data_IF_102942338298
#
_entry.id   IF_102942338298
#
_cell.length_a   1.000
_cell.length_b   1.000
_cell.length_c   1.000
_cell.angle_alpha   90.00
_cell.angle_beta   90.00
_cell.angle_gamma   90.00
#
_symmetry.space_group_name_H-M   'P 1'
#
loop_
_entity.id
_entity.type
_entity.pdbx_description
1 polymer ?
#
# COMPACT_ATOMS: atom_id res chain seq x y z
N UNK A 1 47.85 -63.61 1.38
CA UNK A 1 46.65 -62.61 2.03
C UNK A 1 46.61 -61.37 2.56
N UNK A 2 46.63 -60.36 2.32
CA UNK A 2 45.46 -59.38 3.51
C UNK A 2 46.98 -58.31 3.61
N UNK A 3 47.39 -56.78 3.70
CA UNK A 3 46.54 -56.05 2.90
C UNK A 3 47.30 -55.03 3.03
N UNK A 4 46.95 -53.91 2.08
CA UNK A 4 47.90 -52.53 1.92
C UNK A 4 47.25 -51.49 3.37
N UNK A 5 48.02 -50.24 3.27
CA UNK A 5 47.94 -49.36 3.68
C UNK A 5 48.61 -48.08 2.27
N UNK A 6 48.07 -47.33 2.04
CA UNK A 6 48.53 -46.47 0.97
C UNK A 6 48.34 -45.16 1.61
N UNK A 7 49.30 -43.95 1.42
CA UNK A 7 49.58 -42.30 1.77
C UNK A 7 48.33 -42.02 1.14
N UNK A 8 47.72 -41.03 2.11
CA UNK A 8 47.12 -39.85 1.46
C UNK A 8 47.29 -38.23 0.83
N UNK A 9 47.42 -38.41 -0.82
CA UNK A 9 47.38 -37.16 -1.18
C UNK A 9 46.34 -36.42 -1.26
N UNK A 10 46.61 -35.43 -0.69
CA UNK A 10 45.52 -34.14 -0.40
C UNK A 10 45.32 -33.14 -1.60
N UNK A 11 44.06 -33.41 -2.67
CA UNK A 11 43.78 -32.84 -4.07
C UNK A 11 42.99 -31.55 -3.17
N UNK A 12 42.86 -30.43 -3.53
CA UNK A 12 42.41 -29.41 -3.75
C UNK A 12 41.66 -29.53 -4.66
N UNK A 13 40.21 -29.46 -4.10
CA UNK A 13 38.53 -29.30 -5.11
C UNK A 13 38.38 -27.69 -4.46
N UNK A 14 38.55 -26.88 -5.84
CA UNK A 14 38.19 -25.01 -6.39
C UNK A 14 36.54 -25.64 -6.60
N UNK A 15 35.79 -25.15 -5.12
CA UNK A 15 34.69 -24.75 -5.25
C UNK A 15 34.10 -23.82 -5.89
N UNK A 16 33.20 -23.66 -6.88
CA UNK A 16 32.75 -22.89 -7.52
C UNK A 16 32.09 -21.96 -7.13
N UNK A 17 32.25 -20.56 -7.43
CA UNK A 17 31.50 -19.41 -6.96
C UNK A 17 30.35 -19.41 -7.39
N UNK A 18 29.30 -19.58 -6.53
CA UNK A 18 28.01 -19.64 -6.53
C UNK A 18 27.80 -18.57 -6.69
N UNK A 19 26.36 -17.98 -7.11
CA UNK A 19 26.17 -16.54 -6.88
C UNK A 19 25.61 -16.04 -5.79
N UNK A 20 26.28 -14.73 -5.31
CA UNK A 20 26.02 -14.14 -4.87
C UNK A 20 24.76 -13.78 -3.98
N UNK A 21 24.07 -14.58 -3.02
CA UNK A 21 22.75 -14.55 -2.43
C UNK A 21 23.02 -12.90 -1.84
N UNK A 22 21.88 -11.96 -2.83
CA UNK A 22 22.32 -10.70 -2.09
C UNK A 22 21.43 -10.59 -0.78
N UNK A 23 22.25 -9.68 0.06
CA UNK A 23 21.78 -9.57 1.70
C UNK A 23 19.97 -9.85 1.33
N UNK A 24 19.22 -10.18 2.14
CA UNK A 24 18.58 -10.26 2.67
C UNK A 24 17.93 -9.10 3.24
N UNK A 25 17.64 -8.37 2.67
CA UNK A 25 17.33 -6.57 4.04
C UNK A 25 15.83 -7.22 4.29
N UNK A 26 16.62 -7.35 5.94
CA UNK A 26 15.83 -7.71 6.81
C UNK A 26 15.48 -6.16 7.60
N UNK A 27 14.86 -5.43 7.30
CA UNK A 27 14.27 -4.48 8.59
C UNK A 27 13.29 -4.83 9.61
N UNK A 28 13.99 -4.40 10.95
CA UNK A 28 12.95 -5.23 11.55
C UNK A 28 11.84 -4.84 12.01
N UNK A 29 10.42 -5.01 12.00
CA UNK A 29 8.83 -4.53 12.44
C UNK A 29 8.32 -3.68 12.77
N UNK A 30 9.20 -3.46 13.69
CA UNK A 30 9.12 -2.29 14.56
C UNK A 30 8.77 -0.80 13.96
N UNK A 31 9.05 -0.45 12.92
CA UNK A 31 8.88 0.88 12.22
C UNK A 31 7.79 0.76 11.36
N UNK A 32 7.25 0.10 11.38
CA UNK A 32 5.99 -0.15 9.87
C UNK A 32 4.79 0.44 10.71
N UNK A 33 3.93 1.25 10.27
CA UNK A 33 2.79 1.39 10.64
C UNK A 33 1.99 0.67 11.03
N UNK A 34 1.33 0.74 11.86
CA UNK A 34 0.06 0.37 12.32
C UNK A 34 -1.49 1.26 11.82
N UNK A 35 -0.95 2.22 11.64
CA UNK A 35 -2.06 3.36 11.42
C UNK A 35 -1.96 4.38 9.74
N UNK A 36 -2.94 4.05 8.73
CA UNK A 36 -2.66 5.00 8.05
C UNK A 36 -4.17 5.15 7.85
N UNK A 37 -4.44 6.50 6.72
CA UNK A 37 -5.49 7.50 6.76
C UNK A 37 -5.14 7.24 5.05
N UNK A 38 -6.91 7.52 4.72
CA UNK A 38 -7.32 7.55 3.31
C UNK A 38 -8.61 9.08 3.59
N UNK A 39 -8.05 9.85 2.52
CA UNK A 39 -9.02 10.98 2.32
C UNK A 39 -9.94 10.89 0.61
N UNK A 40 -11.49 10.56 1.27
CA UNK A 40 -12.53 10.20 -0.46
C UNK A 40 -13.39 11.11 -0.01
N UNK A 41 -14.36 10.85 -1.26
CA UNK A 41 -15.95 11.53 -1.34
C UNK A 41 -17.13 10.52 -1.07
N UNK A 42 -16.45 9.30 -0.62
CA UNK A 42 -17.16 8.02 -0.21
C UNK A 42 -17.89 7.99 0.62
N UNK A 43 -18.89 7.90 0.90
CA UNK A 43 -19.37 7.86 2.87
C UNK A 43 -19.34 6.51 3.16
N UNK A 44 -19.17 6.35 4.75
CA UNK A 44 -18.51 5.49 5.35
C UNK A 44 -20.08 3.84 5.38
N UNK A 45 -21.10 4.56 4.90
CA UNK A 45 -22.58 3.74 4.63
C UNK A 45 -22.15 3.14 3.62
N UNK A 46 -21.47 3.65 2.11
CA UNK A 46 -21.32 3.09 1.16
C UNK A 46 -20.48 1.97 1.26
N UNK A 47 -18.97 2.37 1.88
CA UNK A 47 -17.92 1.61 1.76
C UNK A 47 -18.08 0.12 2.58
N UNK A 48 -19.29 0.21 4.15
CA UNK A 48 -19.88 -0.55 4.89
C UNK A 48 -20.40 -1.41 3.78
N UNK A 49 -21.72 -1.17 2.55
CA UNK A 49 -22.36 -1.34 1.83
C UNK A 49 -21.16 -2.65 0.80
N UNK A 50 -20.41 -1.98 0.54
CA UNK A 50 -19.32 -2.47 -0.55
C UNK A 50 -18.42 -3.54 0.01
N UNK A 51 -18.07 -3.97 1.44
CA UNK A 51 -17.51 -4.99 2.36
C UNK A 51 -15.97 -4.09 2.67
N UNK A 52 -15.84 -2.33 2.16
CA UNK A 52 -14.56 -1.64 2.72
C UNK A 52 -14.40 -1.18 1.20
N UNK A 53 -12.77 -0.71 1.70
CA UNK A 53 -12.68 0.56 0.25
C UNK A 53 -11.94 -0.89 -1.10
N UNK A 54 -12.44 -0.88 -2.10
CA UNK A 54 -12.15 -1.57 -3.54
C UNK A 54 -10.81 -0.81 -4.25
N UNK A 55 -9.91 -1.31 -4.83
CA UNK A 55 -8.74 -0.73 -5.64
C UNK A 55 -9.26 0.35 -6.49
N UNK A 56 -8.16 1.30 -6.80
CA UNK A 56 -9.10 2.50 -7.71
C UNK A 56 -8.63 2.54 -8.78
N UNK A 57 -9.23 3.38 -9.56
CA UNK A 57 -9.41 3.46 -10.93
C UNK A 57 -10.52 2.14 -11.94
N UNK A 58 -10.66 2.71 -12.96
CA UNK A 58 -11.40 1.77 -13.53
C UNK A 58 -11.22 1.61 -14.89
N UNK A 59 -11.76 0.10 -15.86
CA UNK A 59 -11.02 -0.07 -17.19
C UNK A 59 -10.62 -1.77 -16.50
N UNK A 60 -9.74 -1.96 -17.99
CA UNK A 60 -9.68 -3.35 -18.10
C UNK A 60 -8.10 -3.92 -17.01
N UNK A 61 -8.48 -5.13 -15.94
CA UNK A 61 -6.80 -5.18 -15.35
C UNK A 61 -6.36 -5.88 -16.75
N UNK A 62 -4.50 -5.04 -16.43
CA UNK A 62 -4.01 -5.26 -17.26
C UNK A 62 -2.14 -5.84 -16.68
N UNK A 63 -1.43 -5.99 -17.19
CA UNK A 63 -0.37 -5.83 -16.19
C UNK A 63 0.44 -4.63 -15.72
N UNK A 64 0.00 -3.63 -16.08
CA UNK A 64 0.19 -2.39 -15.51
C UNK A 64 -0.87 -2.25 -14.28
N UNK A 65 -2.03 -2.59 -13.98
CA UNK A 65 -2.78 -2.71 -13.12
C UNK A 65 -1.64 -3.13 -11.53
N UNK A 66 -0.91 -3.94 -11.65
CA UNK A 66 0.04 -4.63 -10.60
C UNK A 66 1.25 -3.80 -10.82
N UNK A 67 1.44 -2.69 -11.16
CA UNK A 67 2.16 -1.71 -11.07
C UNK A 67 2.08 -0.57 -10.18
N UNK A 68 3.07 -0.65 -9.24
CA UNK A 68 2.98 0.48 -7.88
C UNK A 68 3.36 1.92 -8.78
N UNK A 69 4.27 1.88 -9.80
CA UNK A 69 4.48 3.17 -10.56
C UNK A 69 3.49 3.99 -11.29
N UNK A 70 2.84 2.88 -11.78
CA UNK A 70 1.32 3.20 -12.43
C UNK A 70 0.28 3.61 -11.48
N UNK A 71 0.13 2.87 -10.57
CA UNK A 71 -0.81 3.75 -9.52
C UNK A 71 -0.61 4.87 -9.03
N UNK A 72 0.77 4.92 -8.45
CA UNK A 72 1.27 6.28 -8.06
C UNK A 72 0.67 7.96 -9.06
N UNK A 73 1.45 7.20 -10.23
CA UNK A 73 0.98 8.11 -11.25
C UNK A 73 -0.23 8.57 -11.46
N UNK A 74 -1.67 7.57 -11.00
CA UNK A 74 -2.76 7.93 -11.81
C UNK A 74 -2.70 7.76 -12.84
N UNK A 75 -4.32 8.65 -13.13
CA UNK A 75 -5.04 8.73 -14.74
C UNK A 75 -4.58 9.79 -15.19
N UNK A 76 -3.98 11.00 -14.07
CA UNK A 76 -4.12 12.28 -14.23
C UNK A 76 -2.89 12.55 -15.58
N UNK A 77 -2.03 12.13 -15.26
CA UNK A 77 -0.62 12.69 -16.05
C UNK A 77 -0.50 11.65 -17.10
N UNK A 78 -1.59 11.07 -17.90
CA UNK A 78 -1.67 10.45 -19.16
C UNK A 78 -2.85 10.51 -20.11
N UNK A 79 -3.47 10.75 -20.85
CA UNK A 79 -4.38 10.53 -21.82
C UNK A 79 -4.30 9.33 -22.35
N UNK A 80 -5.55 8.20 -22.12
CA UNK A 80 -5.59 7.29 -22.80
C UNK A 80 -4.78 5.89 -21.52
N UNK A 81 -4.86 6.38 -20.25
CA UNK A 81 -4.35 4.94 -19.38
C UNK A 81 -6.13 5.12 -18.93
N UNK A 82 -6.53 4.15 -19.37
CA UNK A 82 -7.93 3.48 -18.38
C UNK A 82 -7.44 2.00 -18.19
N UNK A 83 -6.92 1.84 -16.92
CA UNK A 83 -6.65 0.36 -16.40
C UNK A 83 -7.20 1.14 -15.11
N UNK A 84 -8.08 -0.38 -14.40
CA UNK A 84 -7.69 -0.75 -13.17
C UNK A 84 -6.73 -1.04 -12.46
N UNK A 85 -6.45 -0.19 -11.28
CA UNK A 85 -5.98 -0.50 -10.31
C UNK A 85 -5.44 -1.72 -9.79
N UNK A 86 -4.67 -2.70 -9.06
CA UNK A 86 -4.76 -3.49 -8.14
C UNK A 86 -4.63 -3.04 -6.65
N UNK A 87 -4.98 -1.69 -6.96
CA UNK A 87 -4.14 -0.71 -5.38
C UNK A 87 -5.46 -0.18 -4.77
N UNK A 88 -5.57 -0.26 -3.50
CA UNK A 88 -6.05 1.10 -2.84
C UNK A 88 -4.64 2.25 -2.19
N UNK A 89 -4.82 3.55 -2.54
CA UNK A 89 -4.17 4.79 -1.33
C UNK A 89 -4.55 4.54 -0.30
N UNK A 90 -3.45 4.71 0.70
CA UNK A 90 -3.55 5.63 1.80
C UNK A 90 -1.84 5.96 2.06
N UNK A 91 -2.13 6.78 3.22
CA UNK A 91 -1.07 7.56 3.38
C UNK A 91 -0.90 7.74 4.94
N UNK A 92 0.38 7.59 5.58
CA UNK A 92 1.07 8.01 7.15
C UNK A 92 0.65 9.41 7.16
N UNK A 93 0.66 10.25 6.65
CA UNK A 93 0.46 11.79 6.28
C UNK A 93 -0.33 12.27 6.01
N UNK A 94 -1.54 12.53 7.94
CA UNK A 94 -2.71 13.09 7.99
C UNK A 94 -3.43 14.29 7.06
N UNK A 95 -2.66 15.03 6.67
CA UNK A 95 -2.88 16.03 5.60
C UNK A 95 -3.04 15.60 4.17
N UNK A 96 -2.72 14.79 3.85
CA UNK A 96 -2.91 13.84 2.51
C UNK A 96 -4.11 13.52 2.64
N UNK A 97 -4.85 12.98 3.47
CA UNK A 97 -6.43 12.29 3.58
C UNK A 97 -7.51 13.66 3.71
N UNK A 98 -7.10 14.65 4.11
CA UNK A 98 -7.41 15.76 4.35
C UNK A 98 -7.73 16.98 2.78
N UNK A 99 -6.57 16.66 2.53
CA UNK A 99 -6.37 16.74 0.96
C UNK A 99 -7.54 16.29 -0.20
N UNK A 100 -7.19 14.88 0.18
CA UNK A 100 -8.23 14.23 -1.17
C UNK A 100 -9.68 13.91 -0.54
N UNK A 101 -9.72 14.52 0.71
CA UNK A 101 -11.16 14.50 1.22
C UNK A 101 -12.40 15.59 0.29
N UNK A 102 -11.39 16.56 0.41
CA UNK A 102 -11.90 18.17 -0.10
C UNK A 102 -11.32 18.26 -1.51
N UNK A 103 -10.54 17.72 -2.09
CA UNK A 103 -9.93 17.57 -3.40
C UNK A 103 -11.32 17.34 -4.37
N UNK A 104 -11.47 17.97 -5.61
CA UNK A 104 -12.81 18.05 -6.47
C UNK A 104 -13.63 17.37 -6.06
N UNK A 105 -14.28 17.77 -4.76
CA UNK A 105 -15.22 17.42 -4.19
C UNK A 105 -16.64 18.30 -4.53
N UNK A 106 -18.06 17.41 -5.09
CA UNK A 106 -18.64 18.20 -5.47
C UNK A 106 -19.82 18.98 -4.50
N UNK A 107 -19.88 17.79 -3.20
CA UNK A 107 -20.81 17.60 -2.21
C UNK A 107 -19.66 18.88 -0.75
N UNK A 108 -21.40 18.88 0.36
CA UNK A 108 -20.58 19.69 1.26
C UNK A 108 -19.47 19.22 2.10
N UNK A 109 -19.14 17.76 2.26
CA UNK A 109 -18.34 17.27 3.02
C UNK A 109 -17.47 15.98 2.25
N UNK A 110 -16.57 15.69 3.05
CA UNK A 110 -15.68 14.38 2.67
C UNK A 110 -15.46 13.79 3.69
N UNK A 111 -14.80 12.62 3.40
CA UNK A 111 -14.63 11.59 4.91
C UNK A 111 -12.99 11.20 4.87
N UNK A 112 -12.42 11.23 5.80
CA UNK A 112 -10.96 10.48 6.17
C UNK A 112 -11.23 9.23 7.13
N UNK A 113 -10.71 8.27 6.71
CA UNK A 113 -10.96 7.13 7.32
C UNK A 113 -9.52 7.00 8.51
N UNK A 114 -9.50 6.52 9.51
CA UNK A 114 -8.24 5.72 10.02
C UNK A 114 -8.51 4.64 10.17
N UNK A 115 -7.45 3.59 9.46
CA UNK A 115 -7.56 2.14 9.01
C UNK A 115 -5.79 1.72 9.75
N UNK A 116 -6.26 0.11 10.01
CA UNK A 116 -5.71 -0.60 10.65
C UNK A 116 -4.49 -1.44 9.69
N UNK A 117 -3.59 -1.08 9.44
CA UNK A 117 -2.53 -1.27 8.54
C UNK A 117 -2.56 -3.03 8.59
N UNK A 118 -2.22 -3.60 7.46
CA UNK A 118 -1.89 -5.25 7.26
C UNK A 118 -0.81 -5.36 6.02
N UNK A 119 -0.53 -6.33 6.25
CA UNK A 119 0.55 -6.99 5.24
C UNK A 119 0.49 -6.39 3.78
N UNK A 120 -0.63 -6.57 3.50
CA UNK A 120 -0.79 -6.39 2.54
C UNK A 120 -0.90 -5.11 1.70
N UNK A 121 -0.68 -3.86 3.13
CA UNK A 121 0.11 -2.78 2.28
C UNK A 121 1.27 -2.31 2.13
N UNK A 122 1.61 -2.13 1.08
CA UNK A 122 3.04 -1.93 0.34
C UNK A 122 3.58 -0.20 0.53
N UNK A 123 4.64 -0.38 1.62
CA UNK A 123 5.48 1.28 1.59
C UNK A 123 5.81 1.38 -0.16
N UNK A 124 4.96 1.79 -0.64
CA UNK A 124 5.63 2.94 -2.05
C UNK A 124 7.17 3.42 -1.75
N UNK A 125 7.62 4.29 -1.06
CA UNK A 125 8.61 5.16 -1.16
C UNK A 125 9.85 4.12 -0.91
N UNK A 126 9.89 3.01 -0.57
CA UNK A 126 10.80 1.79 -0.51
C UNK A 126 11.13 0.88 -1.42
N UNK A 127 9.62 1.00 -2.31
CA UNK A 127 10.00 -0.10 -3.94
C UNK A 127 10.43 0.35 -4.56
N UNK A 128 12.22 0.56 -4.15
CA UNK A 128 13.26 0.84 -5.33
C UNK A 128 13.16 1.78 -6.69
N UNK A 129 11.85 2.35 -6.71
CA UNK A 129 11.46 3.37 -7.40
C UNK A 129 11.42 4.92 -7.03
N UNK A 130 11.69 5.87 -8.15
CA UNK A 130 11.08 7.38 -7.70
C UNK A 130 10.06 7.74 -8.16
N UNK A 131 9.24 7.98 -7.11
CA UNK A 131 7.51 8.12 -6.88
C UNK A 131 7.71 9.47 -7.74
N UNK A 132 5.99 10.19 -8.47
CA UNK A 132 6.07 11.22 -8.84
C UNK A 132 5.05 11.72 -7.72
N UNK A 133 4.83 11.27 -6.53
CA UNK A 133 3.96 12.35 -5.15
C UNK A 133 4.67 11.98 -4.30
N UNK A 134 5.13 12.64 -3.21
CA UNK A 134 5.81 12.36 -1.82
C UNK A 134 4.97 12.13 -1.10
N UNK A 135 4.16 11.52 -1.19
CA UNK A 135 2.02 11.02 -0.12
C UNK A 135 2.66 10.41 0.97
N UNK A 136 3.92 9.72 1.12
CA UNK A 136 4.14 8.40 2.04
C UNK A 136 3.19 7.60 1.90
N UNK A 137 3.08 6.79 0.86
CA UNK A 137 1.75 5.90 0.31
C UNK A 137 1.89 4.58 0.70
N UNK A 138 0.90 4.28 1.28
CA UNK A 138 0.93 2.86 1.68
C UNK A 138 -0.43 2.16 0.86
N UNK A 139 0.03 1.32 -0.26
CA UNK A 139 -0.23 0.62 -1.27
C UNK A 139 -1.42 -0.26 -1.19
N UNK A 140 -2.44 -0.68 -0.46
CA UNK A 140 -3.66 -1.21 -0.20
C UNK A 140 -3.60 -2.81 -1.10
N UNK A 141 -2.59 -3.64 -1.63
CA UNK A 141 -2.91 -4.68 -2.82
C UNK A 141 -4.38 -5.26 -2.39
N UNK A 142 -4.93 -5.26 -3.54
CA UNK A 142 -6.37 -5.87 -3.60
C UNK A 142 -7.39 -5.36 -2.82
N UNK A 143 -7.67 -3.84 -1.77
CA UNK A 143 -8.24 -3.22 -1.48
C UNK A 143 -7.89 -3.02 -0.21
N UNK A 144 -9.43 -2.88 0.76
CA UNK A 144 -8.87 -2.49 1.81
C UNK A 144 -10.85 -2.83 2.95
N UNK A 145 -10.63 -3.80 3.73
CA UNK A 145 -11.56 -4.11 4.03
C UNK A 145 -12.60 -3.54 5.11
N UNK A 146 -13.53 -3.36 5.09
CA UNK A 146 -14.61 -2.99 6.17
C UNK A 146 -13.94 -3.22 7.25
N UNK A 147 -13.77 -4.41 7.98
CA UNK A 147 -13.25 -5.01 9.25
C UNK A 147 -12.02 -3.88 9.98
N UNK A 148 -10.86 -3.55 8.79
CA UNK A 148 -10.01 -2.74 8.79
C UNK A 148 -9.99 -1.33 9.90
N UNK A 149 -11.20 -0.92 9.16
CA UNK A 149 -11.54 0.71 9.62
C UNK A 149 -11.59 0.92 10.27
N UNK A 150 -10.71 1.46 11.69
CA UNK A 150 -11.02 1.97 12.90
C UNK A 150 -12.26 2.75 12.93
N UNK A 151 -11.68 3.81 12.49
CA UNK A 151 -13.21 5.06 12.18
C UNK A 151 -12.88 5.91 11.28
N UNK A 152 -13.97 6.61 11.57
CA UNK A 152 -14.02 7.57 9.97
C UNK A 152 -14.26 9.18 10.98
N UNK A 153 -13.83 10.42 10.24
CA UNK A 153 -13.96 11.54 10.72
C UNK A 153 -14.63 12.11 9.21
N UNK A 154 -15.86 13.12 9.19
CA UNK A 154 -16.06 13.82 8.52
C UNK A 154 -15.71 15.44 8.16
N UNK A 155 -15.19 15.67 7.31
CA UNK A 155 -14.35 16.55 7.26
C UNK A 155 -15.16 17.67 6.06
N UNK A 156 -16.19 18.99 6.64
CA UNK A 156 -16.52 20.11 6.05
C UNK A 156 -15.29 20.18 4.44
N UNK A 157 -16.26 20.28 3.40
CA UNK A 157 -15.42 21.10 1.90
C UNK A 157 -14.61 22.28 2.40
N UNK A 158 -14.89 23.28 3.19
CA UNK A 158 -14.61 24.68 3.66
C UNK A 158 -13.86 24.29 4.55
N UNK A 159 -13.41 23.42 4.97
CA UNK A 159 -12.25 23.19 6.32
C UNK A 159 -10.79 24.14 6.09
N UNK A 160 -10.54 24.32 4.36
CA UNK A 160 -9.37 24.77 4.11
C UNK A 160 -10.18 26.10 3.17
N UNK A 161 -9.45 27.41 3.61
CA UNK A 161 -10.00 28.99 3.04
C UNK A 161 -8.91 29.03 1.86
N UNK A 162 -7.56 27.95 2.02
CA UNK A 162 -6.08 28.53 1.12
C UNK A 162 -6.21 27.11 0.28
N UNK A 163 -7.29 27.19 -0.84
CA UNK A 163 -6.72 25.62 -1.85
C UNK A 163 -5.22 25.71 -2.29
N UNK A 164 -4.79 24.98 -2.50
CA UNK A 164 -3.95 24.33 -3.38
C UNK A 164 -4.17 24.92 -4.96
N UNK A 165 -3.35 25.19 -6.01
CA UNK A 165 -3.85 25.48 -7.53
C UNK A 165 -4.43 23.83 -8.12
N UNK A 166 -3.90 22.74 -7.36
CA UNK A 166 -4.49 21.25 -7.72
C UNK A 166 -5.81 21.06 -6.72
N UNK A 167 -6.73 22.04 -6.15
CA UNK A 167 -8.11 21.83 -5.69
C UNK A 167 -7.71 21.29 -4.25
N UNK A 168 -6.57 21.06 -3.56
CA UNK A 168 -6.39 20.46 -2.07
C UNK A 168 -5.87 21.70 -1.17
N UNK A 169 -5.63 21.26 -0.12
CA UNK A 169 -5.22 22.26 0.92
C UNK A 169 -3.66 23.00 0.75
N UNK A 170 -4.05 24.43 1.13
CA UNK A 170 -2.66 24.93 0.70
C UNK A 170 -1.41 24.50 1.45
N UNK A 171 -0.24 24.89 0.98
CA UNK A 171 1.34 24.60 1.51
C UNK A 171 1.11 24.74 3.60
N UNK A 172 0.78 25.59 3.92
CA UNK A 172 1.33 25.96 5.57
C UNK A 172 -0.03 24.79 6.21
N UNK A 173 -1.24 24.78 5.82
CA UNK A 173 -2.16 23.85 6.04
C UNK A 173 -1.86 22.38 6.18
N UNK A 174 -1.11 21.80 5.21
CA UNK A 174 0.01 20.74 4.84
C UNK A 174 1.02 20.66 5.80
N UNK A 175 1.47 21.80 6.30
CA UNK A 175 2.47 21.85 7.44
C UNK A 175 1.98 21.29 9.09
N UNK A 176 0.50 22.26 9.21
CA UNK A 176 -0.46 22.28 10.25
C UNK A 176 -0.52 20.83 10.75
N UNK A 177 -1.32 20.43 9.83
CA UNK A 177 -2.13 19.49 9.50
C UNK A 177 -1.47 17.82 9.33
N UNK A 178 -0.20 17.93 9.01
CA UNK A 178 0.69 16.32 9.18
C UNK A 178 0.23 15.65 10.01
N UNK A 179 -0.42 15.57 10.67
CA UNK A 179 -0.67 14.69 12.30
C UNK A 179 -2.29 15.12 12.19
N UNK A 180 -2.93 13.36 12.67
CA UNK A 180 -4.36 13.66 13.37
C UNK A 180 -4.91 14.75 14.57
N UNK A 181 -3.57 15.00 15.46
CA UNK A 181 -3.48 15.44 16.72
C UNK A 181 -3.20 17.01 15.80
N UNK A 182 -2.42 17.53 14.88
CA UNK A 182 -2.48 18.93 14.71
C UNK A 182 -3.72 19.26 14.13
N UNK A 183 -4.61 18.70 13.66
CA UNK A 183 -6.06 18.81 12.42
C UNK A 183 -6.90 18.87 13.97
N UNK A 184 -6.84 17.87 14.99
CA UNK A 184 -8.18 17.93 15.98
C UNK A 184 -7.37 19.23 16.87
N UNK A 185 -6.94 19.45 16.77
CA UNK A 185 -6.28 20.62 17.73
C UNK A 185 -6.88 22.07 17.27
N UNK A 186 -7.35 22.51 15.67
CA UNK A 186 -7.66 23.35 15.21
C UNK A 186 -9.16 23.25 15.11
N UNK A 187 -9.68 21.95 14.85
CA UNK A 187 -10.97 21.61 14.46
C UNK A 187 -11.69 20.66 15.75
N UNK A 188 -12.13 20.67 16.74
CA UNK A 188 -11.83 20.16 18.10
C UNK A 188 -13.32 19.51 18.28
N UNK A 189 -14.15 19.90 17.20
CA UNK A 189 -16.13 19.93 17.30
C UNK A 189 -15.90 18.37 16.09
N UNK A 190 -14.89 18.48 15.07
CA UNK A 190 -15.21 17.58 14.62
C UNK A 190 -14.72 16.35 15.04
N UNK A 191 -15.04 14.91 15.57
CA UNK A 191 -15.56 13.94 15.66
C UNK A 191 -15.14 12.45 15.15
N UNK A 192 -14.16 12.28 15.15
CA UNK A 192 -14.05 10.45 15.17
C UNK A 192 -15.39 9.66 15.41
N UNK A 193 -15.89 8.87 14.39
CA UNK A 193 -17.13 8.00 14.52
C UNK A 193 -16.42 6.64 14.69
N UNK A 194 -16.14 6.00 15.86
CA UNK A 194 -15.38 4.71 15.79
C UNK A 194 -16.36 3.63 15.32
N UNK A 195 -15.84 2.45 14.21
CA UNK A 195 -16.24 1.68 13.65
C UNK A 195 -16.57 0.19 14.38
N UNK A 196 -18.01 -0.13 14.59
CA UNK A 196 -18.23 -0.88 15.35
C UNK A 196 -18.27 -2.35 14.91
N UNK A 197 -17.78 -1.93 13.62
CA UNK A 197 -17.05 -3.48 12.62
C UNK A 197 -15.76 -3.96 12.82
N UNK A 198 -14.98 -2.81 13.39
CA UNK A 198 -13.75 -3.11 13.56
C UNK A 198 -13.21 -4.44 14.06
N UNK A 199 -12.13 -4.94 13.34
CA UNK A 199 -12.04 -6.50 14.04
C UNK A 199 -10.70 -6.50 14.81
N UNK A 200 -10.49 -6.40 16.27
CA UNK A 200 -9.25 -5.98 16.71
C UNK A 200 -8.47 -7.61 16.32
N UNK A 201 -8.40 -8.63 15.56
CA UNK A 201 -7.51 -9.71 15.07
C UNK A 201 -6.57 -8.81 14.41
N UNK A 202 -6.95 -7.20 13.55
CA UNK A 202 -5.81 -6.92 12.98
C UNK A 202 -4.63 -6.13 14.01
N UNK A 203 -5.06 -6.05 14.88
CA UNK A 203 -3.93 -5.07 16.19
C UNK A 203 -2.42 -6.01 16.27
N UNK A 204 -2.60 -6.88 15.98
CA UNK A 204 -1.65 -7.68 15.53
C UNK A 204 -0.26 -7.15 14.49
N UNK A 205 -1.23 -6.48 13.69
CA UNK A 205 -0.46 -6.46 12.13
C UNK A 205 0.29 -5.47 11.76
N UNK A 206 0.99 -5.13 10.73
CA UNK A 206 1.92 -3.97 10.35
C UNK A 206 1.86 -3.91 8.92
N UNK A 207 1.88 -2.63 8.42
CA UNK A 207 1.85 -2.87 7.10
C UNK A 207 3.02 -3.12 6.59
N UNK A 208 3.43 -3.59 5.33
CA UNK A 208 4.51 -4.69 4.52
C UNK A 208 5.68 -3.60 4.01
N UNK A 209 7.21 -3.31 3.89
CA UNK A 209 7.71 -3.09 3.83
C UNK A 209 7.96 -2.93 2.12
N UNK A 210 8.46 -2.08 1.16
CA UNK A 210 8.76 -1.91 -0.26
C UNK A 210 8.84 -3.27 -0.73
N UNK A 211 8.22 -2.90 -2.13
CA UNK A 211 8.32 -4.63 -3.00
C UNK A 211 8.75 -4.44 -4.69
N UNK A 212 9.91 -3.98 -4.67
CA UNK A 212 11.24 -3.63 -5.89
C UNK A 212 10.49 -4.56 -6.90
N UNK A 213 10.05 -5.68 -6.85
CA UNK A 213 9.52 -6.32 -7.69
C UNK A 213 8.03 -6.23 -8.43
N UNK A 214 7.39 -4.82 -7.64
CA UNK A 214 6.13 -4.26 -8.20
C UNK A 214 6.27 -2.79 -8.53
N UNK A 215 7.45 -2.30 -8.27
CA UNK A 215 7.92 -0.85 -9.10
C UNK A 215 7.31 -1.01 -10.09
N UNK A 216 7.38 -1.79 -11.68
CA UNK A 216 6.70 -1.71 -12.69
C UNK A 216 6.85 0.25 -13.52
N UNK A 217 7.97 0.40 -13.12
CA UNK A 217 8.32 1.86 -13.57
C UNK A 217 9.56 1.85 -15.18
N UNK A 218 9.03 2.89 -15.48
CA UNK A 218 10.42 2.57 -16.76
C UNK A 218 11.84 3.00 -16.36
N UNK A 219 12.52 2.25 -16.98
CA UNK A 219 14.16 1.89 -16.32
C UNK A 219 14.50 3.15 -16.21
N UNK A 220 14.70 4.24 -16.51
CA UNK A 220 15.07 5.36 -16.08
C UNK A 220 14.63 5.94 -14.74
N UNK A 221 13.78 5.26 -14.39
CA UNK A 221 13.18 5.66 -12.57
C UNK A 221 13.69 4.32 -11.62
N UNK A 222 13.39 3.17 -12.40
CA UNK A 222 14.14 1.79 -11.21
C UNK A 222 15.33 2.53 -11.01
N UNK A 223 14.96 1.94 -9.63
CA UNK A 223 16.47 1.40 -8.94
C UNK A 223 16.99 0.28 -8.88
N UNK A 224 18.17 -0.51 -8.85
CA UNK A 224 19.06 -1.42 -8.61
C UNK A 224 18.31 -3.01 -8.17
N UNK A 225 17.67 -3.12 -7.56
CA UNK A 225 16.61 -4.08 -7.30
C UNK A 225 15.39 -4.38 -8.09
N UNK A 226 15.15 -3.02 -8.21
CA UNK A 226 13.62 -3.29 -9.45
C UNK A 226 14.22 -3.69 -11.05
N UNK A 227 15.24 -3.25 -11.35
CA UNK A 227 16.07 -3.06 -12.15
C UNK A 227 16.47 -4.82 -12.33
N UNK A 228 16.81 -5.52 -11.21
CA UNK A 228 17.05 -6.91 -11.44
C UNK A 228 15.84 -7.74 -11.43
N UNK A 229 14.98 -7.47 -10.87
CA UNK A 229 13.29 -8.37 -11.25
C UNK A 229 12.50 -8.33 -12.33
N UNK A 230 12.77 -6.68 -12.73
CA UNK A 230 12.19 -6.41 -14.27
C UNK A 230 12.86 -7.57 -15.49
N UNK A 231 14.59 -7.72 -15.15
CA UNK A 231 15.09 -9.01 -16.21
C UNK A 231 14.07 -10.34 -15.91
N UNK A 232 13.82 -10.57 -14.78
CA UNK A 232 12.88 -11.63 -14.23
C UNK A 232 11.76 -11.84 -15.24
N UNK A 233 11.75 -13.56 -16.24
CA UNK A 233 10.45 -13.72 -16.77
C UNK A 233 9.45 -14.01 -16.40
N UNK A 234 8.65 -13.03 -15.63
CA UNK A 234 7.58 -12.82 -14.17
C UNK A 234 7.20 -11.83 -14.69
N UNK A 235 5.55 -11.75 -15.00
CA UNK A 235 4.65 -10.56 -14.72
C UNK A 235 4.48 -9.53 -13.21
N UNK A 236 4.14 -8.52 -13.38
CA UNK A 236 4.23 -7.50 -12.35
C UNK A 236 2.69 -8.35 -11.52
N UNK A 237 1.83 -8.70 -12.10
CA UNK A 237 0.37 -9.93 -11.80
C UNK A 237 1.15 -11.08 -11.05
N UNK A 238 2.29 -11.53 -11.56
CA UNK A 238 3.02 -12.57 -10.67
C UNK A 238 3.72 -12.80 -9.62
N UNK A 239 4.48 -11.17 -9.55
CA UNK A 239 4.88 -10.89 -8.50
C UNK A 239 3.77 -10.61 -7.24
N UNK A 240 2.49 -9.92 -7.86
CA UNK A 240 1.84 -9.51 -7.04
C UNK A 240 0.78 -10.78 -6.13
N UNK A 241 0.62 -11.80 -7.02
CA UNK A 241 0.20 -13.00 -6.33
C UNK A 241 1.15 -13.66 -5.33
N UNK A 242 2.42 -13.77 -5.93
CA UNK A 242 3.63 -14.01 -4.85
C UNK A 242 3.51 -13.57 -3.65
N UNK A 243 3.56 -12.13 -3.77
CA UNK A 243 3.30 -11.21 -2.56
C UNK A 243 1.99 -11.71 -1.40
N UNK A 244 0.99 -11.53 -2.34
CA UNK A 244 -0.34 -11.85 -1.42
C UNK A 244 -0.17 -13.47 -0.57
N UNK A 245 0.20 -14.16 -1.68
CA UNK A 245 0.04 -16.10 -1.34
C UNK A 245 1.12 -15.79 0.08
N UNK A 246 1.72 -15.01 0.28
CA UNK A 246 3.00 -14.24 1.60
C UNK A 246 1.92 -13.98 2.81
N UNK A 247 1.37 -12.66 2.61
CA UNK A 247 1.01 -11.87 3.54
C UNK A 247 -0.30 -11.65 3.72
N UNK A 248 -1.11 -12.54 2.25
CA UNK A 248 -2.85 -11.93 2.43
C UNK A 248 -3.63 -12.66 3.12
N UNK A 249 -3.16 -13.96 3.84
CA UNK A 249 -4.00 -14.22 4.83
C UNK A 249 -4.81 -13.53 5.57
N UNK A 250 -4.27 -12.43 6.53
CA UNK A 250 -5.07 -11.69 7.86
C UNK A 250 -6.20 -10.73 6.61
N UNK A 251 -6.13 -10.80 5.12
CA UNK A 251 -7.20 -9.78 4.51
C UNK A 251 -7.77 -11.29 3.81
N UNK A 252 -8.06 -12.48 3.74
CA UNK A 252 -8.63 -13.36 3.10
C UNK A 252 -8.14 -13.43 2.23
N UNK A 253 -7.43 -13.22 2.01
CA UNK A 253 -6.83 -13.77 0.63
C UNK A 253 -7.28 -15.45 0.02
N UNK A 254 -7.29 -15.60 -1.14
CA UNK A 254 -7.58 -16.72 -1.73
C UNK A 254 -6.98 -17.41 -2.93
N UNK A 255 -6.21 -16.06 -3.28
CA UNK A 255 -5.40 -16.82 -4.76
C UNK A 255 -5.76 -16.07 -5.64
N UNK A 256 -6.60 -15.10 -5.63
CA UNK A 256 -6.98 -13.94 -6.83
C UNK A 256 -7.60 -12.83 -6.51
N UNK A 257 -7.06 -11.60 -6.88
CA UNK A 257 -7.30 -10.16 -7.00
C UNK A 257 -8.51 -10.01 -7.83
N UNK A 258 -9.29 -8.60 -7.37
CA UNK A 258 -9.00 -8.18 -6.27
C UNK A 258 -9.64 -9.06 -4.90
N UNK A 259 -9.13 -8.61 -3.93
CA UNK A 259 -10.07 -8.96 -2.62
C UNK A 259 -11.89 -9.25 -3.10
N UNK A 260 -12.16 -10.02 -2.38
CA UNK A 260 -13.15 -10.56 -2.19
C UNK A 260 -14.10 -9.88 -0.90
N UNK A 261 -13.71 -8.51 -0.61
CA UNK A 261 -14.46 -7.30 0.15
C UNK A 261 -15.56 -7.73 1.31
N UNK A 262 -16.06 -8.93 0.62
CA UNK A 262 -17.56 -9.24 1.32
C UNK A 262 -17.67 -10.32 1.94
N UNK A 263 -16.71 -10.90 1.47
CA UNK A 263 -16.50 -12.29 1.96
C UNK A 263 -15.69 -12.45 4.10
N UNK A 264 -15.96 -13.11 4.65
CA UNK A 264 -16.10 -13.06 5.83
C UNK A 264 -14.65 -13.80 6.25
N UNK A 265 -13.50 -13.00 6.98
CA UNK A 265 -12.26 -13.57 7.31
C UNK A 265 -12.30 -15.19 8.27
N UNK A 266 -12.27 -16.13 7.65
CA UNK A 266 -12.10 -17.11 8.61
C UNK A 266 -10.95 -16.75 9.35
N UNK A 267 -10.68 -16.54 10.57
CA UNK A 267 -9.75 -16.48 11.52
C UNK A 267 -9.54 -18.06 11.68
N UNK A 268 -8.54 -18.46 11.23
CA UNK A 268 -8.11 -19.92 12.45
C UNK A 268 -7.85 -19.48 13.21
N UNK A 269 -8.11 -19.76 14.79
CA UNK A 269 -8.33 -19.96 15.82
C UNK A 269 -7.11 -21.02 16.20
#
# INVERSE_FOLDING_TARGET
>A
MKHFAALILASALAIPLGAARLPSFTPTSENLPSVVYRGDLIPPEQYKKDGGIPPEFTGNMTDSSYSLWSHNKGTDLSPGRDFQSAYAATSTIFSVAVAFAIKDNPNEAGWIYRIHATPNMIDLDHSDFTPSYLEREFAATGGIRWDQVEAWLEVPKNVSTNKSADGGIGREEKQRWRTAEGFEKEFPDLKWVNNPDYNSVYDQYRASQGQPQLAGAPERRLGPLASEFAKENKTLKQHAIEFMDKVGAPVGWKGTLPLDLKAPVRCRA
#
